data_IF_984096450938
#
_entry.id   IF_984096450938
#
_cell.length_a   1.000
_cell.length_b   1.000
_cell.length_c   1.000
_cell.angle_alpha   90.00
_cell.angle_beta   90.00
_cell.angle_gamma   90.00
#
_symmetry.space_group_name_H-M   'P 1'
#
loop_
_entity.id
_entity.type
_entity.pdbx_description
1 polymer ?
#
# COMPACT_ATOMS: atom_id res chain seq x y z
N UNK A 1 29.22 14.50 -1.05
CA UNK A 1 28.28 13.03 -0.21
C UNK A 1 28.03 12.69 -1.48
N UNK A 2 27.94 11.64 -1.61
CA UNK A 2 27.12 10.67 -2.16
C UNK A 2 25.61 10.16 -1.10
N UNK A 3 24.61 10.16 -1.23
CA UNK A 3 23.50 9.40 -0.42
C UNK A 3 23.74 8.32 -0.58
N UNK A 4 23.54 7.03 0.80
CA UNK A 4 23.63 6.20 1.29
C UNK A 4 23.05 5.43 0.16
N UNK A 5 23.02 4.15 -0.73
CA UNK A 5 22.15 3.43 -1.42
C UNK A 5 20.85 2.51 -0.68
N UNK A 6 21.57 2.78 0.70
CA UNK A 6 20.59 2.05 1.58
C UNK A 6 19.23 2.63 2.06
N UNK A 7 17.87 1.78 1.94
CA UNK A 7 17.00 2.34 2.29
C UNK A 7 17.01 3.64 3.56
N UNK A 8 16.30 4.32 3.75
CA UNK A 8 16.13 5.65 4.53
C UNK A 8 15.31 5.11 5.64
N UNK A 9 14.45 4.26 5.34
CA UNK A 9 14.08 3.58 6.62
C UNK A 9 14.52 2.37 7.26
N UNK A 10 14.92 1.31 6.92
CA UNK A 10 15.62 0.17 7.39
C UNK A 10 16.82 0.38 7.71
N UNK A 11 17.95 0.91 7.24
CA UNK A 11 18.78 1.57 6.86
C UNK A 11 19.66 -0.53 6.39
N UNK A 12 19.03 -1.05 6.18
CA UNK A 12 20.00 -2.41 6.50
C UNK A 12 19.88 -2.94 4.66
N UNK A 13 19.17 -2.50 4.00
CA UNK A 13 19.41 -3.19 2.23
C UNK A 13 19.32 -1.45 1.50
N UNK A 14 19.84 -2.29 0.21
CA UNK A 14 19.88 -1.11 -0.77
C UNK A 14 18.60 -1.03 -1.03
N UNK A 15 17.88 0.22 -1.51
CA UNK A 15 16.46 0.97 -1.84
C UNK A 15 16.91 0.62 -3.64
N UNK A 16 15.74 -1.15 -4.03
CA UNK A 16 15.52 -0.84 -5.12
C UNK A 16 14.13 -0.61 -5.08
N UNK A 17 13.58 -0.54 -6.21
CA UNK A 17 11.89 0.07 -6.64
C UNK A 17 10.78 -1.12 -5.92
N UNK A 18 11.63 -2.64 -6.05
CA UNK A 18 10.69 -3.68 -4.55
C UNK A 18 11.21 -3.52 -3.87
N UNK A 19 12.00 -2.96 -3.10
CA UNK A 19 12.31 -2.92 -1.82
C UNK A 19 11.46 -1.83 -1.15
N UNK A 20 11.39 -0.19 -2.58
CA UNK A 20 11.52 0.77 -1.38
C UNK A 20 8.95 0.36 -1.72
N UNK A 21 9.06 -0.27 -2.31
CA UNK A 21 7.35 -0.42 -2.94
C UNK A 21 7.12 -1.73 -1.82
N UNK A 22 7.61 -2.60 -1.56
CA UNK A 22 6.97 -3.90 -0.99
C UNK A 22 7.99 -4.22 0.05
N UNK A 23 8.99 -4.62 -0.25
CA UNK A 23 9.85 -5.66 0.70
C UNK A 23 10.71 -5.02 1.71
N UNK A 24 10.76 -3.61 1.93
CA UNK A 24 11.19 -2.79 3.27
C UNK A 24 10.21 -3.32 4.39
N UNK A 25 10.94 -3.63 5.67
CA UNK A 25 10.06 -4.16 6.70
C UNK A 25 8.83 -3.75 7.28
N UNK A 26 9.10 -2.21 7.60
CA UNK A 26 7.71 -1.74 7.93
C UNK A 26 7.05 -1.56 6.67
N UNK A 27 7.37 -1.58 5.42
CA UNK A 27 6.54 -1.17 4.78
C UNK A 27 5.98 -2.67 4.15
N UNK A 28 6.23 -4.08 4.35
CA UNK A 28 5.95 -5.13 3.89
C UNK A 28 4.91 -5.36 5.15
N UNK A 29 4.80 -4.96 6.79
CA UNK A 29 3.88 -4.74 7.46
C UNK A 29 2.59 -4.16 7.04
N UNK A 30 2.62 -2.91 6.77
CA UNK A 30 1.60 -2.26 5.92
C UNK A 30 0.77 -3.38 5.11
N UNK A 31 1.56 -3.78 3.51
CA UNK A 31 1.11 -4.91 2.97
C UNK A 31 0.45 -5.84 3.60
N UNK A 32 0.85 -6.94 4.37
CA UNK A 32 0.35 -8.19 5.26
C UNK A 32 -0.81 -7.53 6.01
N UNK A 33 -0.83 -6.04 6.75
CA UNK A 33 -2.08 -5.64 7.32
C UNK A 33 -3.08 -5.74 6.58
N UNK A 34 -3.08 -5.13 4.88
CA UNK A 34 -3.45 -4.54 4.25
C UNK A 34 -4.12 -5.98 3.25
N UNK A 35 -3.68 -6.63 3.31
CA UNK A 35 -4.42 -7.99 2.83
C UNK A 35 -4.77 -8.38 3.84
N UNK A 36 -4.74 -9.39 4.64
CA UNK A 36 -4.94 -9.50 6.19
C UNK A 36 -6.62 -8.83 5.79
N UNK A 37 -6.76 -7.56 5.96
CA UNK A 37 -7.99 -6.53 6.03
C UNK A 37 -9.10 -6.92 4.70
N UNK A 38 -8.28 -7.14 3.41
CA UNK A 38 -9.11 -6.66 2.30
C UNK A 38 -9.02 -7.54 1.42
N UNK A 39 -7.75 -8.58 1.33
CA UNK A 39 -7.33 -9.06 0.54
C UNK A 39 -7.28 -10.69 0.18
N UNK A 40 -7.31 -10.98 1.83
CA UNK A 40 -7.25 -11.96 2.18
C UNK A 40 -8.44 -13.02 2.00
N UNK A 41 -8.09 -14.67 1.92
CA UNK A 41 -7.20 -15.21 2.07
C UNK A 41 -5.91 -15.81 1.61
N UNK A 42 -5.53 -15.44 0.34
CA UNK A 42 -5.17 -16.14 -0.63
C UNK A 42 -4.06 -15.49 -1.02
N UNK A 43 -4.34 -14.14 -1.10
CA UNK A 43 -3.32 -13.15 -1.40
C UNK A 43 -2.20 -13.18 -0.51
N UNK A 44 -0.64 -12.99 -1.59
CA UNK A 44 0.68 -12.32 -0.91
C UNK A 44 0.80 -11.15 -1.62
N UNK A 45 2.27 -10.69 -1.36
CA UNK A 45 3.11 -9.70 -1.20
C UNK A 45 3.45 -10.15 -2.96
N UNK A 46 3.57 -10.66 -3.14
CA UNK A 46 3.85 -11.40 -4.43
C UNK A 46 3.25 -11.41 -5.74
N UNK A 47 1.76 -11.86 -5.77
CA UNK A 47 0.87 -11.52 -6.27
C UNK A 47 0.42 -10.01 -6.33
N UNK A 48 0.29 -9.22 -5.56
CA UNK A 48 0.44 -7.46 -5.59
C UNK A 48 1.49 -6.85 -6.43
N UNK A 49 2.86 -7.70 -6.66
CA UNK A 49 3.77 -7.32 -7.35
C UNK A 49 3.31 -7.60 -9.10
N UNK A 50 3.04 -8.82 -8.82
CA UNK A 50 2.98 -8.85 -10.26
C UNK A 50 1.56 -8.35 -10.68
N UNK A 51 0.48 -8.15 -9.80
CA UNK A 51 -0.64 -7.41 -10.52
C UNK A 51 -0.29 -6.03 -10.59
N UNK A 52 0.46 -5.07 -9.99
CA UNK A 52 0.94 -4.01 -10.50
C UNK A 52 2.12 -3.90 -11.51
N UNK A 53 2.60 -4.93 -11.80
CA UNK A 53 3.42 -5.05 -13.37
C UNK A 53 2.90 -4.90 -14.47
N UNK A 54 1.98 -6.30 -14.39
CA UNK A 54 0.93 -6.77 -15.59
C UNK A 54 -0.12 -5.69 -15.16
N UNK A 55 -0.59 -4.88 -14.34
CA UNK A 55 -1.83 -4.02 -14.76
C UNK A 55 -2.99 -4.70 -14.61
N UNK A 56 -3.14 -5.93 -14.13
CA UNK A 56 -3.91 -7.52 -13.95
C UNK A 56 -4.06 -7.39 -12.59
N UNK A 57 -5.47 -6.91 -11.65
CA UNK A 57 -5.45 -7.49 -10.54
C UNK A 57 -6.66 -8.30 -10.51
N UNK A 58 -6.80 -9.11 -11.66
CA UNK A 58 -7.99 -10.39 -11.62
C UNK A 58 -7.93 -10.87 -10.56
N UNK A 59 -6.31 -11.66 -10.03
CA UNK A 59 -6.35 -12.58 -9.27
C UNK A 59 -5.86 -12.38 -8.05
N UNK A 60 -6.09 -10.72 -7.54
CA UNK A 60 -6.39 -10.45 -6.10
C UNK A 60 -7.83 -10.10 -5.64
N UNK A 61 -8.25 -10.27 -6.36
CA UNK A 61 -9.87 -10.07 -6.63
C UNK A 61 -10.85 -10.81 -5.27
N UNK A 62 -10.07 -11.85 -4.67
CA UNK A 62 -10.23 -12.47 -4.11
C UNK A 62 -11.26 -12.13 -2.60
N UNK A 63 -12.56 -12.41 -2.56
CA UNK A 63 -13.08 -11.97 -1.21
C UNK A 63 -13.43 -10.47 -1.43
N UNK A 64 -14.30 -9.90 -2.65
CA UNK A 64 -14.98 -8.72 -2.34
C UNK A 64 -16.26 -8.82 -1.42
N UNK A 65 -16.54 -9.23 -0.17
CA UNK A 65 -16.76 -8.59 0.61
C UNK A 65 -16.67 -6.99 0.49
N UNK A 66 -15.75 -6.37 0.27
CA UNK A 66 -15.39 -4.85 0.29
C UNK A 66 -16.45 -4.34 -0.98
N UNK A 67 -16.71 -3.05 -0.43
CA UNK A 67 -17.63 -2.23 -1.29
C UNK A 67 -16.87 -1.99 -2.62
N UNK A 68 -15.33 -1.73 -2.52
CA UNK A 68 -14.10 -1.39 -3.31
C UNK A 68 -13.74 -2.28 -3.72
N UNK A 69 -12.90 -1.70 -5.01
CA UNK A 69 -12.06 -3.04 -6.01
C UNK A 69 -10.16 -3.29 -5.54
N UNK A 70 -10.25 -4.30 -5.59
CA UNK A 70 -9.08 -4.72 -5.10
C UNK A 70 -7.87 -4.31 -5.80
N UNK A 71 -8.06 -3.13 -6.91
CA UNK A 71 -6.80 -2.82 -7.47
C UNK A 71 -7.19 -0.92 -6.67
N UNK A 72 -8.37 -0.42 -6.76
CA UNK A 72 -8.39 0.52 -5.50
C UNK A 72 -7.81 0.52 -4.40
N UNK A 73 -7.57 -0.66 -3.64
CA UNK A 73 -7.23 -0.52 -2.22
C UNK A 73 -5.70 -0.86 -2.55
N UNK A 74 -4.67 -1.42 -3.81
CA UNK A 74 -3.33 -1.31 -3.78
C UNK A 74 -3.47 -0.12 -4.30
N UNK A 75 -4.11 1.14 -5.48
CA UNK A 75 -3.73 2.19 -5.44
C UNK A 75 -3.76 3.09 -4.27
N UNK A 76 -4.35 2.73 -3.29
CA UNK A 76 -5.04 3.66 -2.19
C UNK A 76 -3.43 3.41 -1.34
N UNK A 77 -3.20 2.10 -1.15
CA UNK A 77 -2.16 1.54 -0.17
C UNK A 77 -0.19 2.04 -0.85
N UNK A 78 -0.65 2.06 -2.09
CA UNK A 78 0.45 2.70 -2.48
C UNK A 78 0.72 4.27 -2.68
N UNK A 79 -0.44 4.77 -2.89
CA UNK A 79 -0.41 6.39 -2.30
C UNK A 79 -0.15 6.87 -1.06
N UNK A 80 -0.66 6.11 0.00
CA UNK A 80 -0.05 6.67 1.19
C UNK A 80 0.91 6.35 1.74
N UNK A 81 1.72 5.05 1.08
CA UNK A 81 3.35 4.76 1.56
C UNK A 81 4.31 5.78 0.80
N UNK A 82 3.58 5.88 -0.47
CA UNK A 82 4.57 6.90 -1.30
C UNK A 82 4.34 7.72 -0.35
N UNK A 83 3.47 8.74 0.02
CA UNK A 83 3.60 9.80 0.88
C UNK A 83 3.94 9.83 1.89
N UNK A 84 3.88 8.56 2.37
CA UNK A 84 5.13 8.44 4.06
C UNK A 84 6.40 8.63 3.61
N UNK A 85 7.01 7.75 2.41
CA UNK A 85 8.16 7.52 2.22
C UNK A 85 9.02 9.17 2.41
N UNK A 86 8.38 9.92 1.28
CA UNK A 86 8.85 11.28 1.46
C UNK A 86 8.74 12.33 2.18
N UNK A 87 7.94 12.00 3.17
CA UNK A 87 7.90 12.43 4.47
C UNK A 87 9.27 12.30 5.26
N UNK A 88 9.40 10.73 5.48
CA UNK A 88 10.83 10.17 5.77
C UNK A 88 11.97 10.82 5.35
N UNK A 89 12.18 10.94 3.69
CA UNK A 89 12.93 11.39 3.10
C UNK A 89 13.26 12.77 3.25
N UNK A 90 12.20 13.84 2.94
CA UNK A 90 12.33 15.05 2.78
C UNK A 90 11.78 15.87 4.24
N UNK A 91 11.21 15.44 5.18
CA UNK A 91 10.64 16.30 6.44
C UNK A 91 11.28 15.11 7.15
N UNK A 92 12.53 14.34 7.36
CA UNK A 92 12.78 13.65 8.67
C UNK A 92 11.97 13.09 9.58
N UNK A 93 10.46 12.95 8.77
CA UNK A 93 9.50 12.07 9.58
C UNK A 93 9.23 11.06 9.79
N UNK A 94 9.44 10.15 11.34
CA UNK A 94 8.90 8.64 11.37
C UNK A 94 8.21 8.07 10.27
N UNK A 95 8.85 6.55 9.77
CA UNK A 95 7.44 6.19 9.15
C UNK A 95 6.81 5.14 10.23
N UNK A 96 5.62 5.87 10.68
CA UNK A 96 4.65 5.22 11.46
C UNK A 96 3.26 4.47 10.71
N UNK A 97 4.11 3.04 10.94
CA UNK A 97 2.75 2.08 10.34
C UNK A 97 1.72 2.15 10.19
N UNK A 98 0.98 2.43 12.16
CA UNK A 98 -0.41 2.31 12.73
C UNK A 98 -0.70 3.68 11.95
N UNK A 99 0.15 5.23 11.73
CA UNK A 99 -0.59 6.17 10.77
C UNK A 99 -1.02 5.54 9.77
N UNK A 100 -0.15 5.29 9.07
CA UNK A 100 -0.18 4.82 7.49
C UNK A 100 -1.40 3.38 7.38
N UNK A 101 -1.38 2.58 8.03
CA UNK A 101 -2.80 1.93 8.02
C UNK A 101 -4.38 2.89 8.54
N UNK A 102 -4.04 3.85 9.62
CA UNK A 102 -5.35 4.98 9.44
C UNK A 102 -5.77 5.27 8.46
N UNK A 103 -4.54 5.74 8.12
CA UNK A 103 -5.22 6.97 6.30
C UNK A 103 -5.73 5.64 5.11
N UNK A 104 -4.93 4.93 5.12
CA UNK A 104 -5.67 3.84 3.82
C UNK A 104 -6.81 3.60 4.39
N UNK A 105 -7.29 2.91 5.81
CA UNK A 105 -9.02 3.02 6.36
C UNK A 105 -9.87 4.01 5.86
N UNK A 106 -9.46 5.23 6.41
CA UNK A 106 -10.31 6.17 5.97
C UNK A 106 -10.33 6.67 4.50
N UNK A 107 -9.45 6.00 4.08
CA UNK A 107 -9.56 6.86 2.20
C UNK A 107 -10.51 5.70 1.46
N UNK A 108 -10.25 4.24 2.05
CA UNK A 108 -10.87 3.52 1.69
C UNK A 108 -12.63 3.72 2.49
N UNK A 109 -12.82 4.13 3.16
CA UNK A 109 -13.92 4.39 2.96
C UNK A 109 -14.72 5.66 3.00
N UNK A 110 -13.92 6.73 2.79
CA UNK A 110 -14.52 7.75 1.86
C UNK A 110 -14.67 7.69 0.66
N UNK A 111 -13.94 6.14 -0.65
CA UNK A 111 -13.77 6.15 -1.44
C UNK A 111 -15.41 5.69 -1.44
N UNK A 112 -16.00 4.36 -0.60
CA UNK A 112 -17.13 3.64 -0.50
C UNK A 112 -17.95 4.65 -0.24
N UNK A 113 -17.90 5.69 0.19
CA UNK A 113 -18.84 6.67 0.20
C UNK A 113 -19.30 7.67 -0.99
N UNK A 114 -18.25 8.10 -1.57
CA UNK A 114 -18.48 8.68 -3.22
C UNK A 114 -19.21 7.72 -4.09
N UNK A 115 -18.78 6.65 -3.93
CA UNK A 115 -19.58 5.81 -5.08
C UNK A 115 -20.82 5.35 -4.58
N UNK A 116 -21.49 5.44 -3.76
CA UNK A 116 -22.63 5.47 -3.12
C UNK A 116 -23.33 6.68 -3.61
N UNK A 117 -23.22 7.82 -2.99
CA UNK A 117 -23.49 9.07 -3.87
C UNK A 117 -23.69 8.71 -5.15
N UNK A 118 -22.99 8.31 -6.00
CA UNK A 118 -23.11 8.36 -7.45
C UNK A 118 -24.05 7.21 -7.88
N UNK A 119 -24.35 6.37 -6.97
CA UNK A 119 -25.66 4.92 -7.48
C UNK A 119 -26.57 5.88 -7.02
N UNK A 120 -26.96 6.75 -6.41
CA UNK A 120 -28.44 7.31 -6.20
C UNK A 120 -28.69 8.09 -6.99
N UNK A 121 -28.34 8.55 -8.62
CA UNK A 121 -28.40 9.62 -9.29
C UNK A 121 -28.99 8.69 -10.50
#
# INVERSE_FOLDING_TARGET
MHPSPLCPICSTTIETAVHFLFYCPPKATVWRAIIFKFLWPTVSIQDIIQAVQSLDFYDIRYNQRSEVSASIIVIITLTNRWRAHFRTVIDAAPFEVQHILANIRSDVLNRIKEDQVHSDL
#
